data_IF_825105908356
#
_entry.id   IF_825105908356
#
_cell.length_a   1.000
_cell.length_b   1.000
_cell.length_c   1.000
_cell.angle_alpha   90.00
_cell.angle_beta   90.00
_cell.angle_gamma   90.00
#
_symmetry.space_group_name_H-M   'P 1'
#
loop_
_entity.id
_entity.type
_entity.pdbx_description
1 polymer ?
#
# COMPACT_ATOMS: atom_id res chain seq x y z
N UNK A 1 11.92 -32.12 -13.83
CA UNK A 1 12.26 -30.64 -13.67
C UNK A 1 10.80 -30.46 -13.46
N UNK A 2 10.28 -29.92 -12.68
CA UNK A 2 8.26 -29.27 -12.79
C UNK A 2 8.62 -28.26 -12.86
N UNK A 3 7.88 -27.12 -13.58
CA UNK A 3 7.84 -25.57 -14.21
C UNK A 3 6.58 -25.35 -13.35
N UNK A 4 6.87 -24.64 -12.29
CA UNK A 4 6.31 -24.31 -11.51
C UNK A 4 5.51 -22.85 -12.19
N UNK A 5 4.75 -23.61 -12.61
CA UNK A 5 3.60 -22.90 -13.37
C UNK A 5 3.32 -21.23 -11.81
N UNK A 6 4.03 -20.28 -12.54
CA UNK A 6 4.09 -19.00 -11.76
C UNK A 6 2.41 -18.51 -12.17
N UNK A 7 1.47 -18.60 -11.26
CA UNK A 7 0.33 -17.67 -11.53
C UNK A 7 0.37 -16.43 -11.65
N UNK A 8 -0.43 -15.81 -12.85
CA UNK A 8 -0.42 -14.83 -13.69
C UNK A 8 -0.91 -13.68 -12.79
N UNK A 9 -0.63 -12.32 -12.72
CA UNK A 9 -1.42 -11.60 -11.45
C UNK A 9 -2.84 -11.61 -11.77
N UNK A 10 -3.47 -11.99 -13.66
CA UNK A 10 -5.12 -11.72 -13.77
C UNK A 10 -5.50 -13.31 -13.05
N UNK A 11 -4.73 -14.49 -12.57
CA UNK A 11 -5.46 -15.30 -12.03
C UNK A 11 -5.35 -15.04 -10.26
N UNK A 12 -4.15 -14.06 -9.68
CA UNK A 12 -4.48 -14.03 -8.65
C UNK A 12 -5.36 -13.03 -8.03
N UNK A 13 -5.53 -12.27 -8.81
CA UNK A 13 -6.83 -11.48 -8.75
C UNK A 13 -7.64 -11.95 -8.71
N UNK A 14 -8.44 -13.10 -9.88
CA UNK A 14 -9.38 -14.01 -9.84
C UNK A 14 -9.54 -14.64 -8.50
N UNK A 15 -8.79 -15.07 -7.94
CA UNK A 15 -8.91 -15.91 -7.21
C UNK A 15 -9.30 -15.22 -5.82
N UNK A 16 -8.18 -13.85 -5.89
CA UNK A 16 -8.68 -13.13 -4.38
C UNK A 16 -10.15 -12.48 -4.70
N UNK A 17 -10.97 -12.02 -5.62
CA UNK A 17 -11.65 -11.79 -5.75
C UNK A 17 -13.19 -12.86 -5.36
N UNK A 18 -12.71 -14.13 -5.88
CA UNK A 18 -13.64 -15.05 -5.58
C UNK A 18 -13.36 -15.70 -4.16
N UNK A 19 -12.39 -15.69 -3.29
CA UNK A 19 -11.90 -15.87 -2.06
C UNK A 19 -12.78 -14.69 -1.04
N UNK A 20 -12.83 -13.23 -1.52
CA UNK A 20 -13.90 -12.08 -1.30
C UNK A 20 -15.07 -12.45 -1.17
N UNK A 21 -15.63 -13.01 -2.07
CA UNK A 21 -17.22 -13.52 -2.52
C UNK A 21 -17.22 -14.58 -1.34
N UNK A 22 -16.71 -15.34 -0.96
CA UNK A 22 -17.31 -16.19 -0.12
C UNK A 22 -17.72 -15.86 1.42
N UNK A 23 -18.41 -16.65 1.79
CA UNK A 23 -19.31 -15.54 3.25
C UNK A 23 -18.20 -15.22 4.28
N UNK A 24 -18.38 -14.54 5.22
CA UNK A 24 -17.05 -14.31 6.57
C UNK A 24 -17.04 -15.41 7.10
N UNK A 25 -18.06 -15.79 7.33
CA UNK A 25 -19.13 -17.48 8.54
C UNK A 25 -18.53 -18.65 7.60
N UNK A 26 -18.01 -19.46 8.54
CA UNK A 26 -18.12 -21.18 8.33
C UNK A 26 -16.61 -21.47 7.17
N UNK A 27 -15.28 -20.70 7.44
CA UNK A 27 -14.07 -21.24 7.48
C UNK A 27 -13.31 -20.87 6.02
N UNK A 28 -14.31 -21.44 4.98
CA UNK A 28 -13.79 -20.91 3.35
C UNK A 28 -13.31 -20.08 3.25
N UNK A 29 -13.37 -18.70 3.48
CA UNK A 29 -12.49 -17.77 3.28
C UNK A 29 -11.33 -17.55 3.90
N UNK A 30 -10.79 -17.99 4.70
CA UNK A 30 -9.95 -17.81 5.31
C UNK A 30 -9.38 -18.89 4.70
N UNK A 31 -9.69 -20.13 4.99
CA UNK A 31 -8.87 -21.19 3.80
C UNK A 31 -8.59 -21.05 2.45
N UNK A 32 -9.34 -20.39 1.25
CA UNK A 32 -8.87 -19.80 0.06
C UNK A 32 -8.07 -18.35 0.30
N UNK A 33 -8.02 -17.63 1.36
CA UNK A 33 -6.51 -16.78 1.57
C UNK A 33 -5.66 -17.30 2.04
N UNK A 34 -5.45 -18.26 2.99
CA UNK A 34 -4.39 -19.11 3.24
C UNK A 34 -3.64 -20.09 2.02
N UNK A 35 -4.44 -20.62 0.98
CA UNK A 35 -4.07 -21.34 -0.08
C UNK A 35 -3.70 -20.24 -0.86
N UNK A 36 -4.40 -19.04 -1.38
CA UNK A 36 -3.55 -17.81 -1.78
C UNK A 36 -2.29 -17.41 -1.33
N UNK A 37 -2.09 -17.50 -0.10
CA UNK A 37 -0.49 -16.95 0.89
C UNK A 37 0.41 -17.70 0.28
N UNK A 38 0.01 -19.39 0.53
CA UNK A 38 1.02 -20.14 0.15
C UNK A 38 1.40 -20.22 -1.65
N UNK A 39 0.66 -20.21 -2.00
CA UNK A 39 1.10 -20.13 -3.52
C UNK A 39 1.79 -18.51 -4.42
N UNK A 40 0.93 -17.30 -3.40
CA UNK A 40 2.10 -16.37 -3.86
C UNK A 40 1.80 -15.60 -2.28
N UNK A 41 3.48 -15.87 -1.74
CA UNK A 41 3.53 -14.72 -0.68
C UNK A 41 3.75 -13.47 -0.52
N UNK A 42 3.63 -12.86 -1.73
CA UNK A 42 4.01 -11.86 -2.05
C UNK A 42 2.99 -10.62 -2.40
N UNK A 43 1.65 -11.51 -2.50
CA UNK A 43 0.60 -10.87 -2.79
C UNK A 43 -0.32 -10.16 -2.05
N UNK A 44 0.05 -8.96 -1.69
CA UNK A 44 -0.06 -7.93 -0.68
C UNK A 44 -1.61 -7.82 -0.40
N UNK A 45 -2.51 -7.58 -1.63
CA UNK A 45 -3.78 -7.27 -1.24
C UNK A 45 -4.63 -8.33 -0.59
N UNK A 46 -4.17 -9.89 -0.65
CA UNK A 46 -4.21 -11.46 -0.14
C UNK A 46 -4.10 -11.27 1.51
N UNK A 47 -2.85 -10.36 1.55
CA UNK A 47 -2.20 -10.89 2.82
C UNK A 47 -3.03 -9.71 3.80
N UNK A 48 -3.52 -8.59 3.29
CA UNK A 48 -4.38 -7.67 4.12
C UNK A 48 -6.13 -8.31 4.50
N UNK A 49 -6.07 -8.82 3.25
CA UNK A 49 -7.25 -9.41 3.20
C UNK A 49 -7.36 -10.77 4.33
N UNK A 50 -6.45 -11.12 4.58
CA UNK A 50 -6.85 -12.74 5.33
C UNK A 50 -6.59 -12.09 6.91
N UNK A 51 -5.55 -10.96 6.83
CA UNK A 51 -5.50 -10.55 8.10
C UNK A 51 -6.62 -10.02 8.76
N UNK A 52 -7.50 -9.08 7.81
CA UNK A 52 -8.52 -8.89 8.49
C UNK A 52 -9.75 -10.02 8.64
N UNK A 53 -9.77 -10.76 7.94
CA UNK A 53 -10.59 -11.93 8.30
C UNK A 53 -10.13 -12.80 9.41
N UNK A 54 -9.40 -13.13 9.65
CA UNK A 54 -8.87 -13.47 11.14
C UNK A 54 -9.39 -13.07 11.94
N UNK A 55 -9.46 -11.80 12.09
CA UNK A 55 -9.73 -10.53 12.69
C UNK A 55 -11.12 -10.32 13.16
N UNK A 56 -12.23 -10.92 11.92
CA UNK A 56 -13.37 -10.95 11.83
C UNK A 56 -14.20 -11.92 12.37
N UNK A 57 -13.83 -12.93 11.94
CA UNK A 57 -13.60 -14.63 12.41
C UNK A 57 -13.47 -15.07 13.64
N UNK A 58 -13.03 -14.37 14.69
CA UNK A 58 -12.80 -14.38 16.37
C UNK A 58 -13.93 -14.65 17.14
N UNK A 59 -13.88 -16.31 16.94
CA UNK A 59 -14.86 -17.02 18.07
C UNK A 59 -14.08 -18.14 18.30
N UNK A 60 -14.01 -18.53 19.27
CA UNK A 60 -12.80 -19.72 19.72
C UNK A 60 -11.36 -19.30 20.17
N UNK A 61 -10.67 -19.61 19.33
CA UNK A 61 -9.19 -19.74 19.69
C UNK A 61 -8.80 -18.71 19.24
N UNK A 62 -8.23 -17.46 19.57
CA UNK A 62 -8.33 -16.27 19.22
C UNK A 62 -6.97 -15.79 19.31
N UNK A 63 -6.47 -16.08 19.88
CA UNK A 63 -4.53 -16.31 19.96
C UNK A 63 -4.22 -16.76 18.93
N UNK A 64 -4.56 -17.94 18.16
CA UNK A 64 -3.80 -18.30 16.99
C UNK A 64 -4.47 -17.47 16.05
N UNK A 65 -5.73 -17.44 15.91
CA UNK A 65 -6.11 -16.05 14.79
C UNK A 65 -5.06 -14.67 14.85
N UNK A 66 -5.05 -14.21 16.18
CA UNK A 66 -4.66 -12.75 16.25
C UNK A 66 -3.04 -13.03 16.03
N UNK A 67 -2.43 -14.14 16.09
CA UNK A 67 -0.62 -14.56 15.45
C UNK A 67 -0.70 -14.33 14.04
N UNK A 68 -1.66 -15.06 13.31
CA UNK A 68 -1.60 -15.71 12.06
C UNK A 68 -1.95 -13.93 11.40
N UNK A 69 -2.62 -13.24 11.96
CA UNK A 69 -2.95 -11.97 11.25
C UNK A 69 -2.11 -10.77 11.75
N UNK A 70 -1.72 -10.93 13.15
CA UNK A 70 0.21 -10.28 13.12
C UNK A 70 1.10 -10.77 11.77
N UNK A 71 1.76 -12.29 11.56
CA UNK A 71 1.90 -12.45 10.08
C UNK A 71 1.77 -11.81 8.93
N UNK A 72 0.53 -11.99 8.81
CA UNK A 72 -0.08 -11.95 7.51
C UNK A 72 0.34 -10.38 7.53
N UNK A 73 0.19 -9.51 8.48
CA UNK A 73 0.25 -7.85 8.29
C UNK A 73 2.22 -7.95 8.38
N UNK A 74 2.45 -8.21 8.61
CA UNK A 74 4.32 -7.97 8.68
C UNK A 74 4.76 -8.82 7.34
N UNK A 75 4.50 -9.58 6.65
CA UNK A 75 4.63 -10.17 5.56
C UNK A 75 4.06 -9.24 4.66
N UNK A 76 3.03 -8.90 4.60
CA UNK A 76 2.31 -7.40 3.77
C UNK A 76 3.90 -5.66 4.03
N UNK A 77 3.98 -5.59 4.73
CA UNK A 77 4.58 -4.51 5.30
C UNK A 77 6.02 -4.94 4.34
N UNK A 78 6.83 -6.11 5.10
CA UNK A 78 8.22 -6.62 4.53
C UNK A 78 7.97 -6.71 2.71
N UNK A 79 6.70 -7.48 2.43
CA UNK A 79 7.06 -7.52 0.71
C UNK A 79 6.70 -6.06 0.31
N UNK A 80 6.00 -5.29 0.42
CA UNK A 80 5.60 -3.86 0.01
C UNK A 80 6.41 -2.97 -0.18
N UNK A 81 7.84 -3.03 0.23
CA UNK A 81 9.23 -2.29 0.28
C UNK A 81 8.83 -1.02 0.28
N UNK A 82 7.88 -0.41 1.76
CA UNK A 82 7.71 0.46 2.59
C UNK A 82 6.56 0.97 1.82
N UNK A 83 5.57 0.36 0.85
CA UNK A 83 4.13 1.11 0.55
C UNK A 83 3.70 1.34 1.83
N UNK A 84 2.58 2.66 2.49
CA UNK A 84 2.47 2.73 3.69
C UNK A 84 1.14 2.01 3.78
N UNK A 85 0.32 1.52 3.08
CA UNK A 85 -0.80 1.08 3.06
C UNK A 85 -0.92 -0.15 4.55
N UNK A 86 0.13 -1.25 4.11
CA UNK A 86 0.13 -2.40 4.89
C UNK A 86 0.80 -2.17 6.20
N UNK A 87 1.71 -0.83 6.87
CA UNK A 87 2.53 -0.01 7.45
C UNK A 87 1.39 0.18 8.56
N UNK A 88 0.42 0.88 7.74
CA UNK A 88 -0.72 1.63 8.44
C UNK A 88 -1.63 0.77 9.11
N UNK A 89 -1.62 -0.27 8.31
CA UNK A 89 -2.63 -1.74 9.14
C UNK A 89 -1.91 -2.51 9.87
N UNK A 90 -0.51 -2.44 9.66
CA UNK A 90 0.12 -2.99 11.07
C UNK A 90 0.07 -1.90 12.33
N UNK A 91 -0.01 -1.13 12.18
CA UNK A 91 0.36 0.25 13.15
C UNK A 91 -1.22 -0.27 13.95
N UNK A 92 -2.09 0.29 13.09
CA UNK A 92 -3.30 -0.01 13.92
C UNK A 92 -3.56 -1.70 14.59
N UNK A 93 -3.13 -2.70 13.62
CA UNK A 93 -2.85 -4.05 15.18
C UNK A 93 -2.47 -4.00 16.24
N UNK A 94 -0.88 -3.17 15.94
CA UNK A 94 -0.15 -3.21 16.95
C UNK A 94 -0.94 -2.56 18.09
N UNK A 95 -1.43 -1.34 17.91
CA UNK A 95 -1.83 -0.38 18.57
C UNK A 95 -3.44 -1.17 19.55
N UNK A 96 -4.24 -1.75 18.83
CA UNK A 96 -5.47 -2.01 18.87
C UNK A 96 -5.59 -3.25 19.59
N UNK A 97 -4.74 -4.35 19.24
CA UNK A 97 -5.26 -5.89 19.22
C UNK A 97 -3.88 -6.45 20.38
N UNK A 98 -2.71 -5.78 19.83
CA UNK A 98 -1.32 -5.99 20.82
C UNK A 98 -1.19 -5.09 21.91
N UNK A 99 -1.53 -4.22 21.92
CA UNK A 99 -1.30 -2.88 22.85
C UNK A 99 0.36 -2.60 22.88
N UNK A 100 0.50 -2.62 21.90
CA UNK A 100 2.08 -2.52 21.70
C UNK A 100 2.40 -1.29 21.09
N UNK A 101 2.50 0.15 22.04
CA UNK A 101 2.64 1.53 21.21
C UNK A 101 3.94 1.56 20.84
N UNK A 102 4.82 1.48 21.22
CA UNK A 102 5.84 1.48 20.60
C UNK A 102 6.33 1.05 19.03
N UNK A 103 6.11 -0.19 18.56
CA UNK A 103 5.71 -0.64 17.67
C UNK A 103 4.84 -0.33 16.53
N UNK A 104 3.87 0.39 17.13
CA UNK A 104 2.35 0.85 16.79
C UNK A 104 3.40 2.50 15.93
N UNK A 105 3.53 2.75 16.79
CA UNK A 105 4.42 4.35 16.54
C UNK A 105 5.12 4.24 15.41
N UNK A 106 6.21 3.19 15.43
CA UNK A 106 7.52 2.85 14.31
C UNK A 106 6.46 2.64 13.28
N UNK A 107 5.46 1.79 13.10
CA UNK A 107 4.85 1.20 11.46
C UNK A 107 3.93 2.85 11.21
N UNK A 108 3.64 3.46 12.12
CA UNK A 108 3.01 4.62 11.55
C UNK A 108 4.09 5.54 11.14
N UNK A 109 4.73 5.77 11.60
CA UNK A 109 5.97 6.94 11.16
C UNK A 109 6.47 6.18 10.17
N UNK A 110 7.14 5.25 9.95
CA UNK A 110 6.86 4.56 8.73
C UNK A 110 6.50 4.77 7.25
N UNK A 111 4.87 4.44 7.69
CA UNK A 111 4.23 5.06 6.99
C UNK A 111 3.80 5.99 6.10
N UNK A 112 4.34 7.26 7.52
CA UNK A 112 4.15 8.93 7.31
C UNK A 112 4.82 9.36 6.06
N UNK A 113 6.57 8.32 6.70
CA UNK A 113 7.63 8.60 5.14
C UNK A 113 7.53 8.15 4.40
N UNK A 114 6.99 7.18 4.20
CA UNK A 114 6.63 6.42 2.57
C UNK A 114 5.06 7.03 2.29
N UNK A 115 4.33 7.85 2.36
CA UNK A 115 3.18 8.56 2.13
C UNK A 115 4.11 9.59 1.54
N UNK A 116 4.45 10.90 2.35
CA UNK A 116 5.20 11.72 1.95
C UNK A 116 5.94 11.74 0.85
N UNK A 117 7.00 10.15 0.68
CA UNK A 117 7.84 10.01 -0.77
C UNK A 117 6.87 10.22 -1.95
N UNK A 118 5.56 9.29 -1.99
CA UNK A 118 4.83 9.50 -2.93
C UNK A 118 4.27 10.52 -3.23
N UNK A 119 3.61 11.29 -1.93
CA UNK A 119 3.09 12.38 -2.67
C UNK A 119 4.04 13.75 -3.51
N UNK A 120 5.03 13.67 -2.79
CA UNK A 120 6.35 14.31 -3.32
C UNK A 120 6.54 13.94 -5.24
N UNK A 121 6.56 12.64 -5.52
CA UNK A 121 6.40 12.10 -6.81
C UNK A 121 5.37 12.36 -7.48
N UNK A 122 3.85 12.30 -7.01
CA UNK A 122 2.64 12.45 -7.49
C UNK A 122 2.77 13.76 -8.18
N UNK A 123 2.88 14.74 -7.06
CA UNK A 123 2.72 16.19 -7.49
C UNK A 123 3.87 16.70 -8.47
N UNK A 124 5.54 16.33 -8.71
CA UNK A 124 5.96 16.55 -9.69
C UNK A 124 6.00 16.00 -10.56
N UNK A 125 5.13 14.70 -10.36
CA UNK A 125 4.56 14.33 -12.09
C UNK A 125 3.35 14.91 -12.23
N UNK A 126 2.83 15.85 -11.77
CA UNK A 126 1.23 16.36 -11.95
C UNK A 126 2.08 17.56 -12.58
N UNK A 127 3.24 18.22 -12.31
CA UNK A 127 3.37 19.63 -12.49
C UNK A 127 3.78 19.18 -14.41
N UNK A 128 4.66 18.19 -13.99
CA UNK A 128 4.85 17.72 -15.30
C UNK A 128 3.93 17.34 -16.26
N UNK A 129 3.30 16.68 -16.37
CA UNK A 129 2.24 16.50 -17.53
C UNK A 129 1.33 17.64 -17.17
N UNK A 130 0.85 18.94 -16.48
CA UNK A 130 0.27 19.98 -16.96
C UNK A 130 1.38 20.98 -17.59
N UNK A 131 2.42 20.91 -17.34
CA UNK A 131 3.56 21.58 -18.23
C UNK A 131 3.79 20.88 -19.69
N UNK A 132 3.11 19.66 -19.96
CA UNK A 132 3.46 18.95 -21.24
C UNK A 132 1.79 19.26 -21.41
N UNK A 133 1.05 19.20 -21.22
CA UNK A 133 -0.12 20.34 -21.77
C UNK A 133 -0.34 21.25 -22.35
N UNK A 134 0.78 22.34 -21.56
CA UNK A 134 1.23 23.86 -21.85
C UNK A 134 -0.10 24.54 -20.98
N UNK A 135 -0.26 23.70 -19.55
CA UNK A 135 -0.96 24.61 -18.59
C UNK A 135 -0.17 24.62 -17.57
N UNK A 136 0.72 26.20 -17.92
CA UNK A 136 1.58 26.68 -17.21
C UNK A 136 1.42 27.12 -15.65
N UNK A 137 0.21 27.85 -15.75
CA UNK A 137 -0.58 28.48 -14.40
C UNK A 137 -0.35 27.23 -13.53
N UNK A 138 -1.68 26.47 -14.24
CA UNK A 138 -2.21 25.00 -13.30
C UNK A 138 -0.69 24.52 -12.90
N UNK A 139 0.14 23.95 -13.36
CA UNK A 139 1.82 23.85 -13.03
C UNK A 139 2.04 24.31 -11.97
N UNK A 140 2.65 25.74 -11.65
CA UNK A 140 2.49 26.56 -10.81
C UNK A 140 1.65 26.72 -9.51
N UNK A 141 0.48 26.57 -9.19
CA UNK A 141 -0.26 26.51 -8.34
C UNK A 141 -0.28 25.19 -7.64
N UNK A 142 0.46 24.11 -8.69
CA UNK A 142 0.48 22.76 -7.76
C UNK A 142 1.79 23.12 -7.13
N UNK A 143 2.84 23.37 -7.97
CA UNK A 143 4.25 23.95 -7.07
C UNK A 143 3.96 24.73 -5.52
N UNK A 144 3.19 25.99 -5.53
CA UNK A 144 2.77 26.24 -4.56
C UNK A 144 2.45 25.71 -3.23
N UNK A 145 1.27 24.35 -3.54
CA UNK A 145 0.93 23.94 -2.49
C UNK A 145 1.91 23.02 -2.21
N UNK A 146 2.62 22.76 -3.29
CA UNK A 146 3.78 21.53 -2.62
C UNK A 146 4.96 21.83 -1.93
N UNK A 147 5.07 23.29 -2.12
CA UNK A 147 6.27 23.95 -1.53
C UNK A 147 5.89 24.07 -0.26
N UNK A 148 4.59 24.26 0.39
CA UNK A 148 4.36 23.88 1.84
C UNK A 148 4.49 22.86 2.36
N UNK A 149 4.71 21.35 2.03
CA UNK A 149 4.60 20.74 2.13
C UNK A 149 6.54 20.28 1.92
N UNK A 150 7.38 20.42 0.63
CA UNK A 150 8.39 20.12 0.81
C UNK A 150 9.36 21.34 0.38
N UNK A 151 9.59 22.00 1.02
CA UNK A 151 10.00 23.49 0.62
C UNK A 151 11.42 22.91 -0.06
N UNK A 152 12.39 22.01 0.24
CA UNK A 152 13.11 21.82 -0.67
C UNK A 152 13.54 20.77 -1.53
N UNK A 153 12.20 20.02 -2.01
CA UNK A 153 12.14 19.47 -3.25
C UNK A 153 12.94 19.79 -4.40
N UNK A 154 13.78 19.06 -5.09
CA UNK A 154 14.61 18.63 -5.98
C UNK A 154 13.34 18.16 -7.26
N UNK A 155 12.75 17.17 -6.96
CA UNK A 155 11.94 16.85 -7.45
C UNK A 155 10.83 17.77 -8.59
N UNK A 156 10.42 18.09 -7.37
CA UNK A 156 9.01 19.28 -7.92
C UNK A 156 10.00 20.40 -8.58
N UNK A 157 11.23 20.81 -8.33
CA UNK A 157 12.27 21.95 -8.51
C UNK A 157 12.47 21.73 -10.15
N UNK A 158 12.72 20.41 -10.22
CA UNK A 158 13.14 19.91 -11.97
C UNK A 158 11.49 19.59 -12.40
N UNK A 159 10.65 18.90 -12.10
CA UNK A 159 9.43 19.34 -12.79
C UNK A 159 8.50 20.54 -13.42
N UNK A 160 8.70 22.16 -12.46
CA UNK A 160 8.58 23.18 -12.74
C UNK A 160 10.14 23.42 -13.92
N UNK A 161 11.19 23.60 -13.97
CA UNK A 161 11.84 24.09 -15.35
C UNK A 161 11.59 23.11 -16.61
N UNK A 162 11.03 21.80 -15.96
CA UNK A 162 10.59 21.09 -17.43
C UNK A 162 9.06 21.98 -18.15
N UNK A 163 8.26 22.41 -16.79
CA UNK A 163 7.25 22.92 -17.32
C UNK A 163 7.33 23.95 -17.58
N UNK A 164 8.36 25.03 -17.49
CA UNK A 164 8.28 26.36 -18.60
C UNK A 164 9.38 25.96 -19.82
N UNK A 165 9.96 25.30 -20.19
CA UNK A 165 10.52 24.42 -21.28
C UNK A 165 9.66 24.40 -21.79
N UNK A 166 8.13 23.40 -21.46
CA UNK A 166 7.13 23.55 -22.46
C UNK A 166 6.63 24.31 -22.90
N UNK A 167 6.31 25.09 -21.94
CA UNK A 167 5.81 26.71 -22.41
C UNK A 167 6.49 27.49 -23.07
N UNK A 168 7.73 27.61 -23.56
CA UNK A 168 8.93 28.51 -24.34
C UNK A 168 8.96 27.79 -25.40
N UNK A 169 8.63 26.55 -25.50
CA UNK A 169 9.22 25.85 -26.93
C UNK A 169 8.10 25.47 -27.85
N UNK A 170 6.91 26.65 -27.56
CA UNK A 170 5.35 26.42 -27.99
C UNK A 170 5.34 27.59 -28.86
#
# INVERSE_FOLDING_TARGET
MDMSEHMSPQELRRKWKLANAEPLEGGHRVEAYRALSGACPAFVPNLLSLSRTLLAGRQGDADDAVAQAEQALRDAADVSAGAPEPLLELGRFLSTVRASPVEAERAFASAAEGALSLLEEAWAGRIQALGAQGQLEAALEVEEQARGVFPNSKAITLAVASAHRHAAGR
#
